data_IF_327140020281
#
_entry.id   IF_327140020281
#
_cell.length_a   1.000
_cell.length_b   1.000
_cell.length_c   1.000
_cell.angle_alpha   90.00
_cell.angle_beta   90.00
_cell.angle_gamma   90.00
#
_symmetry.space_group_name_H-M   'P 1'
#
loop_
_entity.id
_entity.type
_entity.pdbx_description
1 polymer ?
#
# COMPACT_ATOMS: atom_id res chain seq x y z
N UNK A 1 -15.68 3.12 -1.60
CA UNK A 1 -16.07 4.46 -0.96
C UNK A 1 -15.73 4.56 -0.23
N UNK A 2 -15.34 5.82 0.17
CA UNK A 2 -14.47 6.12 1.91
C UNK A 2 -15.45 6.75 2.39
N UNK A 3 -15.82 6.57 4.00
CA UNK A 3 -17.05 6.74 4.96
C UNK A 3 -16.08 6.85 5.79
N UNK A 4 -17.03 8.30 6.67
CA UNK A 4 -16.64 8.79 7.94
C UNK A 4 -17.74 9.21 8.81
N UNK A 5 -17.43 8.72 9.99
CA UNK A 5 -18.39 8.66 10.90
C UNK A 5 -18.43 9.02 12.27
N UNK A 6 -18.61 10.28 12.89
CA UNK A 6 -18.00 11.50 14.13
C UNK A 6 -18.81 10.03 14.85
N UNK A 7 -19.62 9.30 14.91
CA UNK A 7 -19.70 8.37 15.90
C UNK A 7 -19.36 6.29 15.76
N UNK A 8 -18.62 6.61 15.08
CA UNK A 8 -18.18 5.01 14.66
C UNK A 8 -17.21 4.65 16.02
N UNK A 9 -17.49 3.08 16.50
CA UNK A 9 -16.93 2.70 16.98
C UNK A 9 -15.12 3.08 17.13
N UNK A 10 -14.46 2.77 18.30
CA UNK A 10 -12.84 2.88 18.57
C UNK A 10 -12.30 1.98 17.36
N UNK A 11 -11.39 2.82 16.72
CA UNK A 11 -10.53 1.66 15.57
C UNK A 11 -9.60 0.47 16.58
N UNK A 12 -9.73 -0.69 16.16
CA UNK A 12 -9.49 -2.35 16.00
C UNK A 12 -7.67 -2.50 15.57
N UNK A 13 -6.76 -1.73 15.56
CA UNK A 13 -5.56 -2.11 15.13
C UNK A 13 -4.92 -3.84 15.09
N UNK A 14 -4.55 -3.92 14.15
CA UNK A 14 -4.35 -5.56 13.93
C UNK A 14 -5.47 -6.92 13.52
N UNK A 15 -6.68 -5.98 13.39
CA UNK A 15 -7.96 -7.05 13.87
C UNK A 15 -8.84 -6.06 12.35
N UNK A 16 -9.14 -4.68 12.36
CA UNK A 16 -9.89 -4.42 11.82
C UNK A 16 -9.23 -3.57 10.65
N UNK A 17 -7.60 -2.99 10.54
CA UNK A 17 -6.96 -2.76 9.72
C UNK A 17 -5.90 -2.53 10.16
N UNK A 18 -4.55 -2.53 9.53
CA UNK A 18 -3.07 -2.95 9.94
C UNK A 18 -2.47 -1.99 11.23
N UNK A 19 -1.89 -2.32 11.85
CA UNK A 19 -1.19 -1.78 13.11
C UNK A 19 0.21 -0.95 12.63
N UNK A 20 0.41 -1.21 11.34
CA UNK A 20 1.52 -0.64 11.58
C UNK A 20 1.45 -0.05 9.96
N UNK A 21 2.51 1.09 9.76
CA UNK A 21 2.42 0.90 8.13
C UNK A 21 3.93 0.00 7.51
N UNK A 22 4.06 -0.13 6.46
CA UNK A 22 4.85 -1.15 5.49
C UNK A 22 6.72 -0.88 6.29
N UNK A 23 6.89 0.37 6.41
CA UNK A 23 8.10 1.08 7.20
C UNK A 23 8.72 0.68 8.34
N UNK A 24 7.27 0.62 9.10
CA UNK A 24 6.88 0.79 10.70
C UNK A 24 7.30 -1.08 11.79
N UNK A 25 6.37 -2.00 10.76
CA UNK A 25 5.88 -3.13 11.22
C UNK A 25 5.05 -3.96 10.41
N UNK A 26 4.54 -4.84 11.33
CA UNK A 26 3.58 -5.88 10.85
C UNK A 26 2.55 -5.24 10.47
N UNK A 27 1.60 -5.70 8.93
CA UNK A 27 1.12 -5.20 7.97
C UNK A 27 -0.32 -6.22 8.44
N UNK A 28 -0.55 -7.50 9.11
CA UNK A 28 -1.60 -8.30 8.60
C UNK A 28 -2.74 -7.58 9.76
N UNK A 29 -4.04 -7.88 9.01
CA UNK A 29 -5.16 -7.61 9.54
C UNK A 29 -6.15 -9.08 9.61
N UNK A 30 -7.00 -9.26 10.20
CA UNK A 30 -7.83 -10.43 10.41
C UNK A 30 -8.51 -10.67 8.85
N UNK A 31 -8.94 -11.69 8.65
CA UNK A 31 -9.63 -12.28 7.60
C UNK A 31 -10.77 -11.57 7.39
N UNK A 32 -11.14 -10.96 6.04
CA UNK A 32 -12.17 -10.33 6.11
C UNK A 32 -12.28 -8.51 6.24
N UNK A 33 -11.40 -8.40 6.63
CA UNK A 33 -11.01 -6.70 6.85
C UNK A 33 -10.59 -6.65 5.06
N UNK A 34 -10.56 -5.06 5.30
CA UNK A 34 -9.78 -4.18 4.18
C UNK A 34 -8.52 -3.97 4.62
N UNK A 35 -7.42 -4.69 4.21
CA UNK A 35 -5.76 -3.85 4.78
C UNK A 35 -5.67 -2.69 4.97
N UNK A 36 -5.38 -2.30 2.97
CA UNK A 36 -5.47 -0.91 2.71
C UNK A 36 -6.17 -0.62 1.51
N UNK A 37 -6.39 0.99 1.13
CA UNK A 37 -6.60 1.24 -0.09
C UNK A 37 -5.92 1.77 -0.87
N UNK A 38 -5.71 1.92 -2.20
CA UNK A 38 -4.63 2.26 -2.96
C UNK A 38 -5.91 3.33 -4.28
N UNK A 39 -5.09 4.00 -4.18
CA UNK A 39 -5.23 5.58 -4.98
C UNK A 39 -4.50 5.57 -6.00
N UNK A 40 -4.76 5.76 -7.15
CA UNK A 40 -4.08 5.88 -8.46
C UNK A 40 -3.73 7.27 -8.72
N UNK A 41 -2.47 7.67 -8.89
CA UNK A 41 -2.03 8.51 -8.87
C UNK A 41 -1.17 8.62 -10.09
N UNK A 42 -0.31 9.97 -10.97
CA UNK A 42 0.01 10.53 -11.86
C UNK A 42 1.41 9.99 -11.73
N UNK A 43 1.84 9.27 -12.42
CA UNK A 43 3.40 8.81 -12.17
C UNK A 43 4.79 10.19 -12.10
N UNK A 44 4.17 11.25 -13.02
CA UNK A 44 5.23 12.07 -12.63
C UNK A 44 4.54 12.76 -11.56
N UNK A 45 3.84 12.58 -10.65
CA UNK A 45 3.51 13.74 -9.69
C UNK A 45 3.95 12.74 -8.35
N UNK A 46 3.89 11.38 -8.32
CA UNK A 46 4.24 11.36 -6.74
C UNK A 46 5.52 11.69 -5.84
N UNK A 47 6.34 11.91 -6.44
CA UNK A 47 7.36 12.52 -5.70
C UNK A 47 6.61 14.10 -5.12
N UNK A 48 6.15 14.85 -5.83
CA UNK A 48 5.41 16.02 -5.39
C UNK A 48 4.51 16.04 -4.51
N UNK A 49 3.56 14.72 -4.26
CA UNK A 49 2.92 14.21 -3.24
C UNK A 49 3.14 13.81 -1.91
N UNK A 50 3.96 12.93 -1.98
CA UNK A 50 5.39 12.55 -1.17
C UNK A 50 6.00 13.83 -0.62
N UNK A 51 6.01 15.11 -0.87
CA UNK A 51 6.75 16.13 -0.49
C UNK A 51 5.43 16.62 0.72
N UNK A 52 3.94 17.02 -0.36
CA UNK A 52 3.10 17.63 0.34
C UNK A 52 2.06 16.96 1.46
N UNK A 53 2.35 15.85 1.65
CA UNK A 53 2.27 14.99 2.82
C UNK A 53 2.81 15.51 3.76
N UNK A 54 4.42 15.05 3.47
CA UNK A 54 5.67 15.66 5.14
C UNK A 54 5.02 17.49 5.03
N UNK A 55 4.80 18.28 3.77
CA UNK A 55 4.89 19.78 4.31
C UNK A 55 3.36 19.91 5.08
N UNK A 56 2.49 18.93 4.94
CA UNK A 56 1.14 19.33 5.45
C UNK A 56 1.23 18.40 7.09
N UNK A 57 2.26 17.88 7.61
CA UNK A 57 2.71 17.24 8.93
C UNK A 57 2.09 16.20 8.75
N UNK A 58 1.82 15.25 7.85
CA UNK A 58 1.51 13.77 7.78
C UNK A 58 2.77 12.69 7.85
N UNK A 59 2.61 11.66 8.73
CA UNK A 59 3.75 10.81 8.72
C UNK A 59 3.57 9.85 7.87
N UNK A 60 4.58 9.97 6.58
CA UNK A 60 4.23 8.87 5.21
C UNK A 60 5.25 8.33 5.53
N UNK A 61 5.44 6.96 4.25
CA UNK A 61 6.91 6.05 3.88
C UNK A 61 7.75 7.56 2.75
N UNK A 62 8.34 6.82 2.43
CA UNK A 62 9.34 6.79 1.66
C UNK A 62 8.81 6.96 0.19
N UNK A 63 8.95 7.51 -0.96
CA UNK A 63 8.51 6.59 -2.19
C UNK A 63 8.96 5.46 -2.41
N UNK A 64 8.04 4.29 -2.38
CA UNK A 64 8.96 2.85 -2.70
C UNK A 64 8.65 2.60 -4.08
N UNK A 65 9.57 2.38 -4.91
CA UNK A 65 9.91 1.72 -6.37
C UNK A 65 9.89 0.52 -6.54
N UNK A 66 8.79 -0.25 -6.72
CA UNK A 66 8.17 -1.77 -6.68
C UNK A 66 8.84 -2.51 -7.72
N UNK A 67 9.71 -3.28 -7.75
CA UNK A 67 10.11 -4.03 -9.25
C UNK A 67 10.35 -5.85 -8.61
N UNK A 68 10.58 -6.40 -9.55
CA UNK A 68 10.78 -8.18 -9.36
C UNK A 68 12.27 -8.64 -8.68
N UNK A 69 12.66 -7.64 -8.14
CA UNK A 69 13.87 -7.94 -7.13
C UNK A 69 13.68 -9.19 -6.05
N UNK A 70 14.30 -9.67 -5.61
CA UNK A 70 14.63 -10.39 -4.42
C UNK A 70 13.56 -9.95 -3.06
N UNK A 71 14.17 -8.52 -2.88
CA UNK A 71 13.17 -7.64 -2.41
C UNK A 71 11.92 -6.55 -2.21
N UNK A 72 11.54 -7.30 -3.79
CA UNK A 72 10.12 -6.32 -4.58
C UNK A 72 10.69 -4.78 -4.68
N UNK A 73 11.55 -4.21 -4.12
CA UNK A 73 11.80 -2.38 -4.45
C UNK A 73 13.31 -2.69 -4.68
N UNK A 74 13.07 -1.18 -5.39
CA UNK A 74 14.88 -0.62 -5.87
C UNK A 74 14.60 0.57 -4.87
N UNK A 75 15.75 0.78 -4.71
CA UNK A 75 16.32 2.18 -4.30
C UNK A 75 16.21 3.19 -5.60
N UNK A 76 16.20 3.06 -6.72
CA UNK A 76 16.49 4.08 -7.66
C UNK A 76 15.58 3.68 -8.77
N UNK A 77 14.87 4.63 -9.65
CA UNK A 77 14.32 4.71 -10.71
C UNK A 77 14.46 3.49 -12.08
N UNK A 78 14.32 2.49 -12.63
CA UNK A 78 14.85 1.67 -13.72
C UNK A 78 13.58 1.43 -14.61
N UNK A 79 13.69 0.68 -16.01
CA UNK A 79 12.77 0.29 -16.49
C UNK A 79 11.75 -0.92 -16.03
N UNK A 80 12.58 -2.07 -15.09
CA UNK A 80 11.82 -3.05 -14.24
C UNK A 80 11.23 -2.32 -13.25
N UNK A 81 10.94 -1.06 -12.70
CA UNK A 81 10.21 -0.51 -11.82
C UNK A 81 8.75 -0.43 -12.54
N UNK A 82 7.54 -1.21 -11.56
CA UNK A 82 6.49 -1.51 -12.84
C UNK A 82 5.19 -0.50 -11.39
N UNK A 83 5.48 -0.31 -10.64
CA UNK A 83 4.49 0.49 -9.39
C UNK A 83 5.21 1.38 -8.69
N UNK A 84 5.23 2.54 -8.08
CA UNK A 84 5.77 3.47 -7.28
C UNK A 84 4.39 3.43 -6.48
N UNK A 85 4.80 3.25 -4.52
CA UNK A 85 3.75 3.67 -3.48
C UNK A 85 4.20 4.86 -2.83
N UNK A 86 3.56 5.30 -1.99
CA UNK A 86 3.63 5.92 -0.77
C UNK A 86 2.43 5.79 0.37
N UNK A 87 2.88 5.40 1.60
CA UNK A 87 2.04 4.85 2.61
C UNK A 87 1.59 5.88 3.63
N UNK A 88 0.42 6.26 4.05
CA UNK A 88 0.39 6.81 5.37
C UNK A 88 -1.03 6.50 5.95
N UNK A 89 -0.97 6.92 7.07
CA UNK A 89 -2.69 6.75 7.67
C UNK A 89 -3.33 7.67 7.92
N UNK A 90 -4.47 7.86 7.48
CA UNK A 90 -5.20 8.49 7.89
C UNK A 90 -6.26 9.22 9.41
N UNK A 91 -6.57 10.14 9.86
CA UNK A 91 -7.02 10.21 10.95
C UNK A 91 -7.75 9.51 11.54
N UNK A 92 -8.57 8.38 10.63
CA UNK A 92 -8.87 7.08 12.06
C UNK A 92 -8.15 5.95 11.97
N UNK A 93 -6.84 5.87 11.21
CA UNK A 93 -6.13 4.68 11.06
C UNK A 93 -6.17 4.23 9.96
N UNK A 94 -6.77 4.59 9.26
CA UNK A 94 -7.07 3.39 7.96
C UNK A 94 -5.80 3.67 6.94
N UNK A 95 -5.04 2.62 6.35
CA UNK A 95 -4.14 2.74 5.77
C UNK A 95 -4.46 2.90 4.36
N UNK A 96 -3.60 3.95 3.86
CA UNK A 96 -3.99 4.68 2.70
C UNK A 96 -2.47 4.72 1.80
N UNK A 97 -2.49 3.88 0.41
CA UNK A 97 -1.83 4.04 -0.78
C UNK A 97 -1.79 5.08 -1.47
N UNK A 98 -1.10 6.00 -1.62
CA UNK A 98 -1.15 6.43 -3.21
C UNK A 98 -0.04 5.65 -3.74
N UNK A 99 -0.59 4.91 -5.27
CA UNK A 99 -0.24 4.42 -6.18
C UNK A 99 0.34 4.69 -7.67
N UNK A 100 1.40 4.59 -7.98
CA UNK A 100 1.09 5.04 -9.22
C UNK A 100 1.92 4.42 -10.26
N UNK A 101 1.20 3.35 -11.44
CA UNK A 101 1.76 2.75 -12.28
C UNK A 101 2.70 3.33 -13.41
N UNK A 102 3.83 2.85 -13.19
CA UNK A 102 5.12 3.07 -14.13
C UNK A 102 4.26 2.62 -15.49
N UNK A 103 4.02 0.94 -15.38
CA UNK A 103 3.32 0.72 -16.94
C UNK A 103 2.33 0.00 -17.03
N UNK A 104 1.78 -0.79 -17.81
CA UNK A 104 0.74 -1.39 -17.84
C UNK A 104 1.25 -3.13 -17.46
N UNK A 105 0.46 -3.57 -16.71
CA UNK A 105 0.68 -5.18 -16.38
C UNK A 105 0.59 -5.89 -17.66
N UNK A 106 0.95 -6.76 -17.88
CA UNK A 106 0.76 -8.03 -19.00
C UNK A 106 0.77 -9.49 -18.51
N UNK A 107 0.54 -10.05 -19.41
CA UNK A 107 0.71 -11.55 -18.88
C UNK A 107 1.67 -11.94 -18.59
N UNK A 108 3.26 -11.65 -18.63
CA UNK A 108 4.41 -11.63 -18.73
C UNK A 108 4.61 -11.47 -16.77
N UNK A 109 3.85 -10.91 -16.36
CA UNK A 109 3.43 -10.03 -14.77
C UNK A 109 2.86 -10.92 -13.86
N UNK A 110 2.60 -12.63 -14.44
CA UNK A 110 2.21 -13.68 -13.91
C UNK A 110 3.19 -14.67 -13.32
N UNK A 111 3.41 -14.27 -12.27
CA UNK A 111 4.58 -16.10 -11.86
C UNK A 111 4.24 -16.44 -10.76
N UNK A 112 2.85 -16.63 -10.50
CA UNK A 112 2.21 -17.42 -9.29
C UNK A 112 0.96 -18.12 -9.81
N UNK A 113 0.63 -19.05 -9.80
CA UNK A 113 -0.49 -19.92 -9.62
C UNK A 113 -1.51 -19.45 -8.33
N UNK A 114 -2.76 -18.74 -8.84
CA UNK A 114 -3.83 -18.76 -7.82
C UNK A 114 -3.70 -19.72 -6.74
N UNK A 115 -4.07 -19.35 -5.31
CA UNK A 115 -4.70 -20.64 -4.62
C UNK A 115 -5.69 -20.76 -4.67
N UNK A 116 -6.34 -22.28 -4.07
CA UNK A 116 -7.19 -22.46 -3.59
C UNK A 116 -7.63 -22.43 -2.61
N UNK A 117 -8.77 -23.08 -1.51
CA UNK A 117 -9.36 -23.48 -0.38
C UNK A 117 -8.39 -24.83 -0.03
N UNK A 118 -7.75 -25.36 -1.15
CA UNK A 118 -7.61 -26.95 -0.89
C UNK A 118 -6.18 -26.56 -0.65
N UNK A 119 -5.26 -25.60 -0.91
CA UNK A 119 -4.30 -25.77 -1.16
C UNK A 119 -3.82 -25.09 1.01
N UNK A 120 -4.65 -24.64 1.39
CA UNK A 120 -4.13 -24.15 2.95
C UNK A 120 -3.95 -25.31 3.59
N UNK A 121 -2.40 -25.18 4.29
CA UNK A 121 -2.10 -25.80 5.15
C UNK A 121 -2.92 -26.62 6.29
N UNK A 122 -2.91 -27.51 6.69
CA UNK A 122 -3.44 -28.09 8.05
C UNK A 122 -3.06 -27.02 9.19
#
# INVERSE_FOLDING_TARGET
>A
AFFWFPNAPFAAPGVAAPAHRPDKGDLASAHGSMNHVAFDVPPERIDEYAQKLKDAGVDCTQVANHDDSEFGISKDMHPGVFVRSIYFQDPDGILVEFASWARELTADDVSHTPATAADRPA
#
